data_IF_747262281199
#
_entry.id   IF_747262281199
#
_cell.length_a   1.000
_cell.length_b   1.000
_cell.length_c   1.000
_cell.angle_alpha   90.00
_cell.angle_beta   90.00
_cell.angle_gamma   90.00
#
_symmetry.space_group_name_H-M   'P 1'
#
loop_
_entity.id
_entity.type
_entity.pdbx_description
1 polymer ?
#
# COMPACT_ATOMS: atom_id res chain seq x y z
N UNK A 1 4.63 -2.90 5.72
CA UNK A 1 4.12 -2.75 4.03
C UNK A 1 2.85 -2.27 4.09
N UNK A 2 2.44 -1.09 3.43
CA UNK A 2 1.02 -1.22 3.18
C UNK A 2 1.04 -0.74 1.30
N UNK A 3 -0.03 -1.20 0.66
CA UNK A 3 -0.27 -0.97 -0.58
C UNK A 3 -1.78 -1.10 -0.92
N UNK A 4 -2.02 -0.39 -1.90
CA UNK A 4 -3.66 -0.21 -2.10
C UNK A 4 -3.55 -0.62 -3.94
N UNK A 5 -4.78 -1.36 -3.94
CA UNK A 5 -5.12 -1.52 -5.86
C UNK A 5 -6.35 -0.51 -5.64
N UNK A 6 -6.74 0.06 -7.04
CA UNK A 6 -7.85 0.96 -7.22
C UNK A 6 -8.03 1.06 -8.43
N UNK A 7 -9.48 1.27 -9.24
CA UNK A 7 -10.31 1.33 -10.95
C UNK A 7 -9.20 2.31 -11.21
N UNK A 8 -9.17 2.68 -12.14
CA UNK A 8 -8.54 4.12 -13.24
C UNK A 8 -9.00 4.97 -12.35
N UNK A 9 -10.33 5.16 -12.17
CA UNK A 9 -11.11 6.38 -11.52
C UNK A 9 -10.50 6.34 -9.82
N UNK A 10 -9.69 5.71 -9.35
CA UNK A 10 -9.29 5.21 -8.16
C UNK A 10 -10.50 5.53 -6.92
N UNK A 11 -11.05 4.18 -7.36
CA UNK A 11 -12.35 3.65 -6.62
C UNK A 11 -11.24 2.89 -5.67
N UNK A 12 -11.58 2.53 -4.70
CA UNK A 12 -10.41 1.34 -3.81
C UNK A 12 -11.12 0.28 -4.16
N UNK A 13 -10.17 -0.96 -4.17
CA UNK A 13 -10.93 -2.15 -4.45
C UNK A 13 -9.96 -2.88 -3.51
N UNK A 14 -8.79 -2.81 -2.52
CA UNK A 14 -7.87 -3.95 -1.73
C UNK A 14 -6.99 -2.59 -1.12
N UNK A 15 -6.48 -2.99 0.35
CA UNK A 15 -5.55 -2.91 1.10
C UNK A 15 -4.34 -3.75 1.16
N UNK A 16 -3.27 -4.02 0.92
CA UNK A 16 -2.28 -5.44 1.21
C UNK A 16 -1.55 -4.63 2.23
N UNK A 17 -1.89 -5.23 3.48
CA UNK A 17 -0.97 -4.82 4.21
C UNK A 17 0.28 -6.36 5.18
N UNK A 18 1.49 -6.12 5.08
CA UNK A 18 2.58 -6.70 5.35
C UNK A 18 3.41 -6.27 6.66
N UNK A 19 3.31 -6.79 7.59
CA UNK A 19 4.41 -6.75 8.93
C UNK A 19 4.54 -8.41 9.63
N UNK A 20 5.75 -8.31 10.50
CA UNK A 20 5.81 -10.17 11.81
C UNK A 20 4.39 -10.28 12.26
N UNK A 21 3.53 -9.29 12.22
CA UNK A 21 2.36 -9.69 13.33
C UNK A 21 1.06 -9.66 12.72
N UNK A 22 1.33 -9.15 11.25
CA UNK A 22 0.01 -9.55 10.14
C UNK A 22 0.36 -9.72 8.73
N UNK A 23 -0.09 -10.36 7.62
CA UNK A 23 0.21 -10.71 6.70
C UNK A 23 -1.52 -10.61 5.86
N UNK A 24 -1.49 -9.64 5.17
CA UNK A 24 -3.01 -10.05 4.98
C UNK A 24 -3.60 -8.91 3.63
N UNK A 25 -4.67 -9.48 3.23
CA UNK A 25 -5.64 -8.28 2.27
C UNK A 25 -7.06 -8.18 2.63
N UNK A 26 -7.48 -6.52 2.93
CA UNK A 26 -8.52 -6.32 2.78
C UNK A 26 -9.06 -5.95 1.44
N UNK A 27 -10.11 -6.89 1.31
CA UNK A 27 -10.72 -6.65 -0.14
C UNK A 27 -12.25 -6.29 -0.44
N UNK A 28 -12.89 -5.66 -1.22
CA UNK A 28 -13.92 -5.65 -1.68
C UNK A 28 -15.05 -6.50 -2.11
N UNK A 29 -15.74 -7.80 -1.43
CA UNK A 29 -15.94 -8.72 -2.18
C UNK A 29 -17.11 -9.39 -1.29
N UNK A 30 -17.34 -10.76 -1.88
CA UNK A 30 -17.70 -11.62 -1.10
C UNK A 30 -16.68 -12.64 -0.53
N UNK A 31 -16.83 -13.42 0.59
CA UNK A 31 -15.88 -14.58 0.56
C UNK A 31 -15.75 -15.41 -0.34
N UNK A 32 -14.52 -15.51 -1.05
CA UNK A 32 -14.17 -16.33 -2.20
C UNK A 32 -12.96 -16.93 -1.66
N UNK A 33 -12.77 -18.67 -1.59
CA UNK A 33 -12.10 -19.84 -1.44
C UNK A 33 -10.44 -18.84 -2.17
N UNK A 34 -9.58 -18.74 -1.19
CA UNK A 34 -8.06 -18.22 -1.49
C UNK A 34 -7.18 -18.62 -0.58
N UNK A 35 -5.68 -18.88 -0.89
CA UNK A 35 -4.45 -19.11 -0.03
C UNK A 35 -4.05 -17.78 0.71
N UNK A 36 -4.37 -16.47 -0.20
CA UNK A 36 -3.86 -15.63 0.43
C UNK A 36 -5.29 -15.13 1.57
N UNK A 37 -4.37 -14.70 2.96
CA UNK A 37 -5.23 -14.26 3.65
C UNK A 37 -5.78 -12.99 3.74
N UNK A 38 -7.18 -13.40 3.31
CA UNK A 38 -8.33 -12.01 2.50
C UNK A 38 -9.43 -11.32 4.02
N UNK A 39 -9.46 -10.39 4.53
CA UNK A 39 -10.60 -9.87 5.26
C UNK A 39 -11.42 -9.43 4.60
N UNK A 40 -12.73 -10.13 3.87
CA UNK A 40 -13.63 -9.24 2.69
C UNK A 40 -14.28 -8.52 3.61
N UNK A 41 -14.87 -7.44 2.62
CA UNK A 41 -15.70 -6.72 2.92
C UNK A 41 -16.70 -5.85 1.66
N UNK A 42 -17.59 -5.13 2.39
CA UNK A 42 -18.92 -5.16 1.29
C UNK A 42 -18.60 -3.50 1.23
N UNK A 43 -18.21 -2.98 0.89
CA UNK A 43 -17.91 -2.05 0.03
C UNK A 43 -16.96 -1.05 0.55
N UNK A 44 -16.31 0.38 -0.11
CA UNK A 44 -15.82 1.47 -0.11
C UNK A 44 -15.65 1.79 1.10
N UNK A 45 -16.31 2.12 1.77
CA UNK A 45 -16.75 2.84 3.67
C UNK A 45 -16.27 1.49 4.63
N UNK A 46 -16.63 0.23 4.55
CA UNK A 46 -16.22 -0.77 5.17
C UNK A 46 -14.62 -1.20 4.84
N UNK A 47 -14.24 -0.92 3.80
CA UNK A 47 -12.49 -1.30 3.84
C UNK A 47 -12.02 -0.26 4.45
N UNK A 48 -12.54 1.14 3.78
CA UNK A 48 -11.39 2.45 5.36
C UNK A 48 -11.49 1.98 6.54
N UNK A 49 -13.25 1.72 6.97
CA UNK A 49 -12.91 1.51 8.83
C UNK A 49 -12.33 0.66 8.86
N UNK A 50 -12.24 -0.76 8.17
CA UNK A 50 -11.47 -1.77 8.63
C UNK A 50 -10.01 -1.20 8.91
N UNK A 51 -9.07 -0.63 7.83
CA UNK A 51 -7.72 -0.13 8.04
C UNK A 51 -7.62 0.54 9.24
N UNK A 52 -8.82 1.89 9.82
CA UNK A 52 -8.70 1.87 10.58
C UNK A 52 -8.48 1.16 12.07
N UNK A 53 -9.21 0.08 11.54
CA UNK A 53 -9.30 -0.67 13.14
C UNK A 53 -7.99 -1.52 13.09
N UNK A 54 -7.58 -2.20 12.01
CA UNK A 54 -5.91 -3.00 11.76
C UNK A 54 -5.33 -2.25 12.20
N UNK A 55 -4.91 -0.44 12.05
CA UNK A 55 -4.30 -0.04 12.76
C UNK A 55 -3.96 0.25 13.70
N UNK A 56 -5.26 0.44 14.74
CA UNK A 56 -5.38 0.16 15.96
C UNK A 56 -5.15 -1.01 16.98
N UNK A 57 -5.29 -2.36 15.77
CA UNK A 57 -4.87 -3.68 16.63
C UNK A 57 -3.65 -3.98 16.85
N UNK A 58 -3.02 -3.85 15.49
CA UNK A 58 -1.31 -4.04 14.73
C UNK A 58 -0.13 -3.21 16.00
N UNK A 59 -1.08 -1.86 15.41
CA UNK A 59 0.00 -0.69 16.18
C UNK A 59 1.48 -0.40 15.54
N UNK A 60 1.62 -0.19 14.41
CA UNK A 60 2.77 -0.38 13.54
C UNK A 60 3.77 0.88 13.86
N UNK A 61 4.62 1.35 14.17
CA UNK A 61 5.19 2.13 14.41
C UNK A 61 5.67 2.79 12.94
N UNK A 62 6.21 2.20 12.17
CA UNK A 62 6.63 2.51 10.86
C UNK A 62 5.72 2.30 9.60
N UNK A 63 5.43 2.98 8.57
CA UNK A 63 4.81 2.41 7.61
C UNK A 63 5.52 2.98 6.39
N UNK A 64 5.73 1.13 5.93
CA UNK A 64 7.08 1.92 4.25
C UNK A 64 5.84 1.36 3.20
N UNK A 65 6.43 1.60 2.23
CA UNK A 65 5.42 0.96 0.91
C UNK A 65 6.14 1.83 -0.02
N UNK A 66 5.93 1.56 -1.24
CA UNK A 66 6.29 2.39 -2.77
C UNK A 66 5.62 3.63 -3.55
N UNK A 67 6.14 4.56 -3.29
CA UNK A 67 4.96 6.18 -3.53
C UNK A 67 3.74 6.42 -3.02
N UNK A 68 4.59 5.44 -1.52
CA UNK A 68 2.98 5.32 -0.67
C UNK A 68 2.87 6.70 -0.37
N UNK A 69 3.40 8.14 -0.31
CA UNK A 69 2.68 9.15 0.09
C UNK A 69 1.91 9.81 -1.22
N UNK A 70 2.61 9.67 -1.95
CA UNK A 70 1.89 10.25 -3.16
C UNK A 70 1.17 9.98 -3.99
N UNK A 71 0.61 8.21 -3.96
CA UNK A 71 -0.12 7.56 -4.51
C UNK A 71 -0.71 6.90 -3.21
N UNK A 72 -0.72 6.22 -2.51
CA UNK A 72 -1.51 5.46 -1.66
C UNK A 72 -2.23 6.92 -0.34
N UNK A 73 -1.67 7.51 0.14
CA UNK A 73 -1.83 7.98 1.14
C UNK A 73 -2.69 9.21 1.03
N UNK A 74 -2.17 9.62 -0.65
CA UNK A 74 -3.00 10.34 -1.29
C UNK A 74 -4.24 10.18 -1.52
N UNK A 75 -4.68 9.44 -2.00
CA UNK A 75 -5.56 7.97 -2.39
C UNK A 75 -6.11 7.71 -1.22
N UNK A 76 -6.39 7.34 -0.26
CA UNK A 76 -6.50 7.09 0.84
C UNK A 76 -7.25 8.40 1.26
N UNK A 77 -6.29 9.81 1.43
CA UNK A 77 -7.35 10.61 2.24
C UNK A 77 -8.40 11.54 1.32
N UNK A 78 -8.24 11.13 -0.27
CA UNK A 78 -9.74 11.37 -0.94
C UNK A 78 -10.80 10.91 -0.84
N UNK A 79 -10.48 9.33 -0.88
CA UNK A 79 -11.11 8.26 -0.72
C UNK A 79 -12.07 8.16 0.96
N UNK A 80 -11.46 8.52 1.73
CA UNK A 80 -12.19 9.07 3.02
C UNK A 80 -12.97 9.98 3.08
N UNK A 81 -12.13 11.27 2.51
CA UNK A 81 -13.42 12.36 2.56
C UNK A 81 -14.70 11.82 2.14
N UNK A 82 -14.42 11.41 0.51
CA UNK A 82 -15.83 11.35 -0.03
C UNK A 82 -17.26 10.18 0.59
N UNK A 83 -16.40 9.32 1.68
CA UNK A 83 -17.14 8.00 1.64
C UNK A 83 -17.17 8.95 3.33
N UNK A 84 -16.78 10.04 4.14
CA UNK A 84 -17.05 10.31 5.04
C UNK A 84 -16.44 9.59 6.38
N UNK A 85 -15.60 9.24 5.99
CA UNK A 85 -14.68 8.17 6.84
C UNK A 85 -13.36 8.80 7.41
N UNK A 86 -13.11 9.49 8.70
CA UNK A 86 -12.08 9.78 9.33
C UNK A 86 -10.93 8.97 8.88
N UNK A 87 -9.51 9.42 8.26
CA UNK A 87 -8.20 8.44 8.63
C UNK A 87 -7.63 8.21 9.40
N UNK A 88 -8.51 8.12 10.90
CA UNK A 88 -7.92 7.43 12.09
C UNK A 88 -6.87 6.40 12.22
N UNK A 89 -5.72 6.56 11.72
CA UNK A 89 -4.95 5.32 11.38
C UNK A 89 -3.78 6.35 12.37
N UNK A 90 -3.85 7.24 12.99
CA UNK A 90 -3.06 7.30 13.95
C UNK A 90 -2.91 7.00 15.37
N UNK A 91 -2.07 7.07 16.47
CA UNK A 91 -2.09 6.16 18.00
C UNK A 91 -3.00 6.96 18.65
N UNK A 92 -3.98 6.19 19.26
CA UNK A 92 -4.88 6.69 19.90
C UNK A 92 -6.14 7.11 18.97
N UNK A 93 -6.78 6.49 18.20
CA UNK A 93 -7.48 6.55 16.99
C UNK A 93 -7.75 8.67 16.85
N UNK A 94 -6.34 8.64 16.26
CA UNK A 94 -5.76 9.85 16.14
C UNK A 94 -6.06 10.40 14.58
N UNK A 95 -6.57 11.79 13.71
CA UNK A 95 -6.88 11.30 12.31
C UNK A 95 -5.30 11.45 11.25
N UNK A 96 -5.24 10.92 10.63
CA UNK A 96 -4.23 11.91 10.08
C UNK A 96 -3.91 12.97 8.92
N UNK A 97 -2.91 13.57 8.71
CA UNK A 97 -3.51 14.61 8.05
C UNK A 97 -2.48 14.42 6.81
N UNK A 98 -2.97 14.71 5.64
CA UNK A 98 -2.40 14.86 4.39
C UNK A 98 -2.31 16.26 3.78
N UNK A 99 -1.76 17.08 3.07
CA UNK A 99 -1.37 18.46 2.74
C UNK A 99 -0.86 18.17 1.11
N UNK A 100 -0.97 18.89 0.74
CA UNK A 100 0.16 18.88 -1.02
C UNK A 100 0.72 20.42 -0.79
N UNK A 101 2.17 20.42 -1.12
CA UNK A 101 2.48 21.41 -1.57
C UNK A 101 2.37 22.17 -2.95
N UNK A 102 3.49 23.10 -3.17
CA UNK A 102 3.24 23.82 -4.26
C UNK A 102 3.38 23.02 -5.45
N UNK A 103 4.20 22.03 -5.44
CA UNK A 103 4.66 21.35 -6.07
C UNK A 103 3.90 20.22 -6.91
N UNK A 104 2.82 20.16 -6.51
CA UNK A 104 1.75 18.27 -5.81
C UNK A 104 2.64 17.80 -5.13
N UNK A 105 3.51 17.94 -4.54
CA UNK A 105 4.32 17.02 -3.66
C UNK A 105 3.21 16.76 -2.31
N UNK A 106 3.05 15.70 -2.01
CA UNK A 106 2.39 14.86 -0.75
C UNK A 106 3.08 14.89 0.30
N UNK A 107 2.20 15.64 1.94
CA UNK A 107 2.95 15.69 2.94
C UNK A 107 2.03 14.98 3.94
N UNK A 108 2.60 13.78 4.37
CA UNK A 108 1.39 13.21 5.45
C UNK A 108 1.80 13.28 7.05
N UNK A 109 1.18 13.40 8.26
CA UNK A 109 1.40 13.18 9.39
C UNK A 109 0.75 12.40 9.74
N UNK A 110 1.10 11.21 10.78
CA UNK A 110 0.41 10.65 11.17
C UNK A 110 1.08 10.55 12.62
N UNK A 111 -0.28 11.02 13.12
CA UNK A 111 -0.02 11.04 15.02
C UNK A 111 0.81 9.67 15.86
N UNK A 112 2.12 9.58 16.21
CA UNK A 112 3.08 8.62 16.65
C UNK A 112 3.58 7.69 15.75
N UNK A 113 3.16 7.50 14.25
CA UNK A 113 4.06 6.83 13.24
C UNK A 113 5.17 7.34 12.46
N UNK A 114 5.71 6.37 11.79
CA UNK A 114 7.00 7.59 11.09
C UNK A 114 6.09 6.78 9.54
N UNK A 115 6.35 7.37 8.17
CA UNK A 115 6.22 7.23 7.38
C UNK A 115 7.31 7.41 6.46
N UNK A 116 7.67 6.27 5.70
CA UNK A 116 8.87 6.15 4.63
C UNK A 116 8.53 5.47 3.33
N UNK A 117 8.77 6.70 2.54
CA UNK A 117 8.30 6.22 1.40
C UNK A 117 9.60 5.39 1.00
N UNK A 118 9.36 3.83 -0.24
CA UNK A 118 11.18 3.39 -0.50
C UNK A 118 11.67 3.92 -1.44
N UNK A 119 10.83 4.86 -2.84
CA UNK A 119 11.94 5.28 -3.86
C UNK A 119 12.71 6.90 -3.24
N UNK A 120 12.04 7.46 -2.24
CA UNK A 120 12.79 8.74 -1.82
C UNK A 120 13.67 8.01 -0.32
N UNK A 121 13.54 6.93 -0.15
CA UNK A 121 14.17 6.69 1.24
C UNK A 121 15.88 5.81 0.27
N UNK A 122 15.41 5.07 -0.72
CA UNK A 122 16.85 4.53 -1.40
C UNK A 122 17.15 5.86 -2.51
N UNK A 123 16.61 6.81 -2.56
CA UNK A 123 17.43 7.73 -3.74
C UNK A 123 18.39 8.88 -2.51
N UNK A 124 17.78 8.79 -0.97
CA UNK A 124 18.58 9.31 0.11
C UNK A 124 19.68 8.57 0.53
N UNK A 125 19.50 7.42 0.69
CA UNK A 125 20.66 6.28 0.40
C UNK A 125 21.77 6.10 -0.70
N UNK A 126 21.38 7.08 -1.81
CA UNK A 126 22.24 7.25 -2.54
C UNK A 126 22.10 5.68 -3.73
N UNK A 127 21.31 5.42 -3.47
CA UNK A 127 20.78 3.76 -4.41
C UNK A 127 20.70 4.57 -5.96
N UNK A 128 21.03 3.80 -6.88
CA UNK A 128 20.66 4.53 -8.53
C UNK A 128 20.15 3.60 -9.52
N UNK A 129 18.74 3.39 -9.78
CA UNK A 129 18.03 2.53 -11.06
C UNK A 129 17.59 2.98 -12.04
N UNK A 130 17.58 2.67 -13.21
CA UNK A 130 16.79 3.01 -14.74
C UNK A 130 15.83 2.74 -14.07
N UNK A 131 14.68 2.78 -13.72
CA UNK A 131 13.33 2.74 -13.60
C UNK A 131 13.11 2.82 -12.06
N UNK A 132 12.28 3.17 -11.09
CA UNK A 132 12.14 3.33 -10.36
C UNK A 132 10.92 2.80 -9.84
N UNK A 133 10.38 2.37 -10.85
CA UNK A 133 9.13 1.48 -10.68
C UNK A 133 9.59 -0.13 -9.71
N UNK A 134 8.40 -0.68 -8.92
CA UNK A 134 8.73 -1.26 -8.00
C UNK A 134 9.33 -3.26 -8.47
N UNK A 135 8.41 -2.57 -9.69
CA UNK A 135 8.86 -3.85 -10.85
C UNK A 135 10.94 -4.23 -10.88
N UNK A 136 11.15 -2.89 -11.50
CA UNK A 136 12.48 -2.77 -12.06
C UNK A 136 13.54 -2.84 -10.94
N UNK A 137 13.14 -2.68 -9.22
CA UNK A 137 13.76 -2.30 -8.45
C UNK A 137 13.68 -3.52 -7.96
N UNK A 138 12.34 -4.28 -7.58
CA UNK A 138 12.57 -5.96 -7.23
C UNK A 138 13.86 -6.77 -7.70
N UNK A 139 13.16 -6.38 -9.75
CA UNK A 139 14.29 -7.40 -10.30
C UNK A 139 15.54 -7.02 -9.93
N UNK A 140 16.16 -5.97 -10.10
CA UNK A 140 17.37 -5.86 -9.91
C UNK A 140 18.29 -6.09 -8.37
N UNK A 141 17.01 -6.22 -7.36
CA UNK A 141 17.62 -5.98 -6.35
C UNK A 141 17.91 -7.36 -5.47
N UNK A 142 16.46 -8.29 -5.52
CA UNK A 142 15.87 -9.46 -5.42
C UNK A 142 16.16 -10.74 -6.47
N UNK A 143 16.15 -10.38 -7.90
CA UNK A 143 16.00 -11.27 -8.89
C UNK A 143 15.04 -11.73 -9.22
N UNK A 144 13.44 -10.95 -8.61
CA UNK A 144 12.02 -11.30 -8.58
C UNK A 144 11.76 -10.54 -8.91
N UNK A 145 10.38 -10.52 -9.66
CA UNK A 145 9.23 -9.35 -10.18
C UNK A 145 7.96 -9.68 -9.21
N UNK A 146 7.34 -8.93 -10.08
CA UNK A 146 6.03 -8.78 -9.92
C UNK A 146 5.01 -9.88 -10.75
N UNK A 147 4.18 -10.71 -10.23
CA UNK A 147 3.24 -11.74 -10.69
C UNK A 147 2.42 -10.68 -12.37
N UNK A 148 2.81 -9.84 -12.46
CA UNK A 148 1.93 -9.40 -13.70
C UNK A 148 2.86 -8.70 -14.25
N UNK A 149 2.84 -9.82 -15.69
CA UNK A 149 3.93 -9.41 -16.86
C UNK A 149 4.41 -8.51 -17.67
N UNK A 150 2.39 -8.07 -17.99
CA UNK A 150 2.39 -6.67 -18.59
C UNK A 150 2.44 -5.57 -17.94
N UNK A 151 3.64 -4.43 -18.31
CA UNK A 151 3.34 -3.23 -18.17
C UNK A 151 2.19 -2.27 -18.94
N UNK A 152 2.08 -2.44 -19.89
CA UNK A 152 0.86 -2.13 -20.81
C UNK A 152 -0.68 -1.64 -20.43
N UNK A 153 -0.70 -3.13 -20.24
CA UNK A 153 -2.45 -3.35 -19.33
C UNK A 153 -2.64 -3.83 -17.80
N UNK A 154 -1.46 -2.92 -17.45
CA UNK A 154 -1.77 -3.59 -15.83
C UNK A 154 -2.71 -2.97 -15.55
N UNK A 155 -3.29 -1.81 -15.61
CA UNK A 155 -4.75 -1.38 -15.32
C UNK A 155 -6.15 -1.96 -15.83
N UNK A 156 -6.02 -2.60 -16.55
CA UNK A 156 -7.23 -3.37 -17.39
C UNK A 156 -6.82 -4.97 -16.91
N UNK A 157 -5.60 -5.49 -16.22
CA UNK A 157 -5.66 -6.35 -15.51
C UNK A 157 -6.21 -6.20 -14.16
N UNK A 158 -5.49 -5.52 -13.65
CA UNK A 158 -6.40 -5.03 -12.20
C UNK A 158 -7.78 -5.29 -12.07
N UNK A 159 -8.49 -4.34 -13.28
CA UNK A 159 -9.52 -4.56 -12.84
C UNK A 159 -10.45 -5.60 -13.41
N UNK A 160 -9.57 -6.43 -14.49
CA UNK A 160 -10.22 -8.09 -14.83
C UNK A 160 -10.14 -8.97 -13.74
N UNK A 161 -9.57 -8.69 -13.03
CA UNK A 161 -8.86 -9.50 -11.74
C UNK A 161 -9.92 -9.49 -10.38
N UNK A 162 -9.64 -7.82 -9.86
CA UNK A 162 -11.19 -7.38 -9.29
C UNK A 162 -12.36 -7.46 -9.88
N UNK A 163 -12.90 -7.95 -11.12
CA UNK A 163 -14.34 -8.77 -11.74
C UNK A 163 -14.60 -10.11 -11.91
N UNK A 164 -13.15 -10.84 -11.93
CA UNK A 164 -13.43 -11.81 -12.46
C UNK A 164 -12.68 -12.98 -11.23
N UNK A 165 -11.36 -12.75 -10.60
CA UNK A 165 -10.48 -13.01 -9.52
C UNK A 165 -9.76 -12.34 -8.78
N UNK A 166 -10.76 -12.47 -7.52
CA UNK A 166 -10.27 -11.24 -6.81
C UNK A 166 -9.30 -11.74 -5.82
N UNK A 167 -9.19 -13.14 -5.77
CA UNK A 167 -8.33 -14.11 -4.72
C UNK A 167 -6.68 -13.67 -5.78
N UNK A 168 -6.66 -13.89 -7.35
CA UNK A 168 -5.61 -13.24 -7.77
C UNK A 168 -5.11 -11.89 -7.32
N UNK A 169 -6.58 -11.18 -7.04
CA UNK A 169 -5.55 -9.59 -7.18
C UNK A 169 -4.92 -9.36 -5.75
N UNK A 170 -5.71 -10.09 -4.82
CA UNK A 170 -5.55 -10.43 -3.08
C UNK A 170 -4.12 -10.69 -3.35
N UNK A 171 -3.43 -11.98 -4.01
CA UNK A 171 -2.30 -12.56 -4.30
C UNK A 171 -1.12 -11.38 -4.48
N UNK A 172 -1.67 -10.95 -5.71
CA UNK A 172 -0.66 -9.67 -6.51
C UNK A 172 -0.68 -8.42 -5.34
N UNK A 173 -1.78 -7.56 -4.68
CA UNK A 173 -1.41 -6.93 -4.12
C UNK A 173 -0.52 -6.89 -2.63
N UNK A 174 -0.75 -8.07 -2.18
CA UNK A 174 0.03 -8.85 -1.17
C UNK A 174 1.61 -8.76 -1.53
N UNK A 175 1.65 -9.56 -2.69
CA UNK A 175 2.92 -9.93 -3.52
C UNK A 175 3.84 -8.27 -3.11
N UNK A 176 2.70 -6.95 -3.56
CA UNK A 176 3.87 -5.79 -4.19
C UNK A 176 4.05 -5.32 -2.20
N UNK A 177 3.40 -5.24 -1.38
CA UNK A 177 3.80 -5.19 0.47
C UNK A 177 5.32 -5.98 0.80
N UNK A 178 5.19 -7.63 0.02
CA UNK A 178 6.33 -8.17 0.41
C UNK A 178 7.32 -7.65 -0.29
N UNK A 179 7.30 -7.39 -1.43
CA UNK A 179 8.49 -7.04 -2.24
C UNK A 179 9.15 -5.68 -1.33
N UNK A 180 8.48 -5.26 -1.26
CA UNK A 180 8.67 -3.39 -0.39
C UNK A 180 9.54 -3.87 0.90
N UNK A 181 9.05 -5.12 1.87
CA UNK A 181 9.79 -5.44 3.12
C UNK A 181 11.01 -6.09 2.79
N UNK A 182 11.08 -6.98 1.97
CA UNK A 182 12.12 -7.44 1.52
C UNK A 182 12.87 -6.46 0.62
N UNK A 183 12.98 -5.34 -0.01
CA UNK A 183 13.80 -4.13 -0.37
C UNK A 183 14.44 -3.93 0.69
N UNK A 184 13.45 -3.28 1.55
CA UNK A 184 14.12 -2.49 3.31
C UNK A 184 15.27 -3.83 3.95
N UNK A 185 14.35 -4.05 3.76
CA UNK A 185 15.71 -5.62 4.61
C UNK A 185 16.73 -5.66 4.16
N UNK A 186 16.74 -6.23 2.72
CA UNK A 186 18.26 -6.46 1.71
C UNK A 186 18.85 -4.69 1.83
N UNK A 187 18.22 -3.55 1.81
CA UNK A 187 19.12 -2.52 1.54
C UNK A 187 19.23 -2.03 3.05
N UNK A 188 18.65 -2.52 4.10
CA UNK A 188 19.25 -1.81 5.15
C UNK A 188 18.47 -0.19 5.73
N UNK A 189 17.40 -0.57 5.11
CA UNK A 189 16.74 1.22 4.64
C UNK A 189 16.01 1.48 6.25
N UNK A 190 15.59 1.05 6.59
CA UNK A 190 15.22 1.25 8.28
C UNK A 190 16.42 1.35 9.54
N UNK A 191 17.32 0.67 9.32
CA UNK A 191 18.51 0.90 10.48
C UNK A 191 19.32 1.95 9.71
N UNK A 192 19.42 2.57 8.01
CA UNK A 192 19.60 4.11 7.55
C UNK A 192 18.63 4.82 8.00
N UNK A 193 17.61 5.08 8.28
CA UNK A 193 16.79 5.86 8.54
C UNK A 193 16.54 6.60 10.05
N UNK A 194 17.41 6.21 10.71
CA UNK A 194 17.14 5.93 12.14
C UNK A 194 18.25 6.32 12.82
#
# INVERSE_FOLDING_TARGET
SLDIECSEKGALYSIGLDCERDSRVILIGQPEPAETPIQWVSDEKALLLTLNQWFQQFDPDVIVGWNIIDFDFRLLNKRAQLNKVPLAIGRNSRSAFFRSGNNQQGFISIPGRVVIDGIDMLKTATYHFRSWSLESVSQELLGEGKIIHSVHDRMEEINQMFRSDKPSLARYNLQDCVLVNRIFDKTHLLDFAI
#
